data_IF_529276360842
#
_entry.id   IF_529276360842
#
_cell.length_a   1.000
_cell.length_b   1.000
_cell.length_c   1.000
_cell.angle_alpha   90.00
_cell.angle_beta   90.00
_cell.angle_gamma   90.00
#
_symmetry.space_group_name_H-M   'P 1'
#
loop_
_entity.id
_entity.type
_entity.pdbx_description
1 polymer ?
#
# COMPACT_ATOMS: atom_id res chain seq x y z
N UNK A 1 20.69 -3.24 -47.27
CA UNK A 1 19.08 -3.40 -46.59
C UNK A 1 19.86 -2.82 -45.04
N UNK A 2 19.53 -2.28 -44.41
CA UNK A 2 20.61 -1.71 -42.87
C UNK A 2 19.11 -1.68 -42.23
N UNK A 3 19.79 -2.40 -41.36
CA UNK A 3 18.15 -2.46 -40.39
C UNK A 3 18.61 -1.48 -39.14
N UNK A 4 17.77 -0.73 -39.21
CA UNK A 4 18.06 0.27 -38.10
C UNK A 4 17.48 -0.45 -37.04
N UNK A 5 18.10 -0.50 -35.77
CA UNK A 5 17.74 -1.02 -34.48
C UNK A 5 17.42 0.70 -34.16
N UNK A 6 15.99 -0.19 -33.19
CA UNK A 6 15.45 1.04 -32.66
C UNK A 6 15.84 1.51 -31.46
N UNK A 7 16.18 2.89 -31.94
CA UNK A 7 16.85 3.63 -30.43
C UNK A 7 15.67 3.57 -29.57
N UNK A 8 16.58 2.91 -28.20
CA UNK A 8 15.58 3.28 -27.10
C UNK A 8 15.44 5.01 -26.56
N UNK A 9 14.33 4.81 -26.50
CA UNK A 9 14.19 6.66 -26.10
C UNK A 9 14.62 6.30 -24.74
N UNK A 10 14.81 7.82 -24.48
CA UNK A 10 15.94 8.05 -23.63
C UNK A 10 14.67 8.26 -22.54
N UNK A 11 14.97 7.51 -21.03
CA UNK A 11 14.40 6.92 -20.29
C UNK A 11 14.17 8.34 -19.53
N UNK A 12 12.61 9.47 -19.31
CA UNK A 12 12.55 10.38 -18.80
C UNK A 12 12.11 10.73 -17.58
N UNK A 13 12.81 11.29 -16.34
CA UNK A 13 12.86 11.43 -15.47
C UNK A 13 11.17 11.94 -14.77
N UNK A 14 10.31 12.53 -15.70
CA UNK A 14 9.66 12.65 -15.78
C UNK A 14 8.41 11.75 -15.14
N UNK A 15 8.36 10.52 -15.00
CA UNK A 15 7.48 9.33 -14.84
C UNK A 15 7.80 9.25 -13.48
N UNK A 16 8.12 9.32 -12.67
CA UNK A 16 8.40 9.79 -10.99
C UNK A 16 7.45 11.11 -10.66
N UNK A 17 8.18 11.90 -11.10
CA UNK A 17 7.29 12.94 -10.68
C UNK A 17 5.77 13.59 -10.78
N UNK A 18 5.67 12.81 -12.25
CA UNK A 18 4.07 13.01 -13.16
C UNK A 18 3.38 11.35 -12.08
N UNK A 19 3.87 10.78 -11.59
CA UNK A 19 2.97 9.55 -11.31
C UNK A 19 2.61 10.33 -9.91
N UNK A 20 3.88 10.73 -9.01
CA UNK A 20 3.51 11.11 -7.65
C UNK A 20 2.55 12.89 -7.73
N UNK A 21 2.67 13.29 -8.41
CA UNK A 21 1.39 14.76 -8.58
C UNK A 21 0.15 13.83 -9.14
N UNK A 22 0.20 12.75 -9.65
CA UNK A 22 -1.45 11.69 -9.76
C UNK A 22 -1.71 11.72 -8.56
N UNK A 23 -0.96 10.62 -8.03
CA UNK A 23 -1.25 10.65 -6.51
C UNK A 23 -1.62 11.87 -5.60
N UNK A 24 -1.00 12.53 -5.56
CA UNK A 24 -1.23 13.81 -4.64
C UNK A 24 -2.72 14.31 -4.83
N UNK A 25 -2.92 14.87 -6.37
CA UNK A 25 -3.93 15.57 -6.54
C UNK A 25 -4.85 14.88 -6.67
N UNK A 26 -5.00 13.52 -7.14
CA UNK A 26 -6.05 12.73 -6.57
C UNK A 26 -6.40 12.35 -5.20
N UNK A 27 -5.35 12.40 -4.16
CA UNK A 27 -6.31 12.39 -2.88
C UNK A 27 -6.24 13.21 -2.02
N UNK A 28 -5.91 14.58 -2.55
CA UNK A 28 -6.41 15.76 -2.59
C UNK A 28 -8.14 16.13 -2.90
N UNK A 29 -7.93 15.52 -4.06
CA UNK A 29 -9.46 16.07 -4.34
C UNK A 29 -10.77 14.78 -4.25
N UNK A 30 -9.98 13.80 -4.07
CA UNK A 30 -11.08 12.26 -3.33
C UNK A 30 -11.62 13.10 -1.89
N UNK A 31 -10.69 13.35 -1.05
CA UNK A 31 -10.39 13.96 0.65
C UNK A 31 -11.33 15.03 0.31
N UNK A 32 -11.36 16.03 -0.47
CA UNK A 32 -11.96 17.22 -0.72
C UNK A 32 -13.14 16.90 -1.32
N UNK A 33 -13.71 16.25 -2.09
CA UNK A 33 -14.86 16.07 -2.51
C UNK A 33 -15.60 15.16 -1.91
N UNK A 34 -15.21 13.98 -1.04
CA UNK A 34 -16.27 13.97 -0.07
C UNK A 34 -16.73 14.61 0.97
N UNK A 35 -16.22 15.84 1.19
CA UNK A 35 -17.00 17.08 2.28
C UNK A 35 -18.18 17.31 1.54
N UNK A 36 -18.63 17.49 0.16
CA UNK A 36 -19.46 17.85 -0.20
C UNK A 36 -20.72 16.92 -0.13
N UNK A 37 -20.39 15.60 0.06
CA UNK A 37 -21.85 14.78 0.05
C UNK A 37 -21.79 14.39 1.63
N UNK A 38 -22.88 14.86 2.18
CA UNK A 38 -22.79 14.97 3.61
C UNK A 38 -23.18 13.88 3.94
N UNK A 39 -24.32 12.97 3.26
CA UNK A 39 -24.32 11.58 3.58
C UNK A 39 -23.28 10.71 3.57
N UNK A 40 -22.53 10.51 2.76
CA UNK A 40 -21.11 9.70 2.90
C UNK A 40 -20.22 10.66 3.96
N UNK A 41 -20.14 11.85 3.90
CA UNK A 41 -18.73 12.53 4.97
C UNK A 41 -19.69 11.90 6.01
N UNK A 42 -20.82 11.77 6.49
CA UNK A 42 -21.23 11.37 8.29
C UNK A 42 -21.05 9.96 8.28
N UNK A 43 -20.82 8.80 6.94
CA UNK A 43 -20.38 7.49 7.36
C UNK A 43 -19.31 7.06 7.42
N UNK A 44 -18.46 8.26 7.27
CA UNK A 44 -17.12 8.44 7.37
C UNK A 44 -16.47 8.61 8.87
N UNK A 45 -17.15 9.31 9.17
CA UNK A 45 -16.70 9.44 10.72
C UNK A 45 -16.44 8.77 11.83
N UNK A 46 -15.75 8.76 12.19
CA UNK A 46 -14.95 7.86 13.23
C UNK A 46 -14.30 8.39 14.75
N UNK A 47 -14.27 7.41 15.73
CA UNK A 47 -13.58 8.37 17.20
C UNK A 47 -12.44 7.48 16.82
N UNK A 48 -11.15 8.78 16.86
CA UNK A 48 -10.32 7.95 17.32
C UNK A 48 -9.55 7.35 18.63
N UNK A 49 -8.42 7.39 18.79
CA UNK A 49 -7.87 7.16 20.06
C UNK A 49 -7.73 7.89 21.29
N UNK A 50 -8.11 9.35 20.87
CA UNK A 50 -8.08 10.52 22.38
C UNK A 50 -9.57 10.79 22.36
N UNK A 51 -10.22 10.14 21.54
CA UNK A 51 -12.10 10.47 21.23
C UNK A 51 -12.44 11.84 20.63
N UNK A 52 -11.92 12.05 20.01
CA UNK A 52 -11.93 12.79 19.06
C UNK A 52 -12.75 13.09 17.20
N UNK A 53 -13.73 13.21 16.68
CA UNK A 53 -14.17 12.80 15.68
C UNK A 53 -13.18 12.84 14.68
N UNK A 54 -12.83 12.03 13.97
CA UNK A 54 -12.30 12.23 12.88
C UNK A 54 -12.74 11.40 11.19
N UNK A 55 -12.30 11.69 10.05
CA UNK A 55 -12.78 11.00 8.54
C UNK A 55 -12.09 10.76 8.60
N UNK A 56 -12.15 8.80 8.12
CA UNK A 56 -11.67 8.19 6.94
C UNK A 56 -11.72 8.62 5.41
N UNK A 57 -12.07 10.36 5.84
CA UNK A 57 -12.04 10.97 4.01
C UNK A 57 -10.65 10.94 3.33
N UNK A 58 -9.54 10.57 4.66
CA UNK A 58 -8.41 10.76 3.92
C UNK A 58 -7.86 9.60 3.75
N UNK A 59 -8.37 8.42 4.36
CA UNK A 59 -8.04 6.92 3.92
C UNK A 59 -9.07 6.23 2.60
N UNK A 60 -9.76 7.43 2.17
CA UNK A 60 -10.40 7.19 0.93
C UNK A 60 -9.80 8.03 -0.26
N UNK A 61 -9.19 9.19 0.17
CA UNK A 61 -8.49 10.04 -0.68
C UNK A 61 -7.09 9.12 -1.30
N UNK A 62 -6.34 8.74 -0.02
CA UNK A 62 -5.28 7.53 -0.19
C UNK A 62 -5.31 6.65 -1.28
N UNK A 63 -6.49 6.44 -1.05
CA UNK A 63 -6.69 4.60 -2.01
C UNK A 63 -7.16 5.12 -3.43
N UNK A 64 -7.59 5.83 -3.80
CA UNK A 64 -7.60 6.81 -4.83
C UNK A 64 -6.32 6.74 -5.51
N UNK A 65 -5.90 7.98 -4.84
CA UNK A 65 -4.37 8.37 -5.14
C UNK A 65 -3.29 7.58 -5.65
N UNK A 66 -3.47 6.23 -4.20
CA UNK A 66 -2.74 4.72 -4.85
C UNK A 66 -2.93 4.20 -6.21
N UNK A 67 -4.56 4.30 -6.62
CA UNK A 67 -5.02 3.41 -7.80
C UNK A 67 -4.40 4.28 -9.21
N UNK A 68 -4.11 5.98 -8.40
CA UNK A 68 -3.95 7.10 -9.58
C UNK A 68 -2.67 6.71 -10.13
N UNK A 69 -1.83 6.37 -9.09
CA UNK A 69 0.04 6.12 -9.30
C UNK A 69 -0.04 5.09 -10.27
N UNK A 70 -0.86 4.41 -10.02
CA UNK A 70 -0.51 2.79 -10.73
C UNK A 70 -0.92 3.08 -12.46
N UNK A 71 -2.27 3.79 -12.36
CA UNK A 71 -2.91 4.47 -13.58
C UNK A 71 -1.47 5.31 -14.35
N UNK A 72 -1.27 6.49 -13.73
CA UNK A 72 -0.54 7.26 -14.08
C UNK A 72 1.28 6.23 -15.00
N UNK A 73 1.52 5.57 -13.95
CA UNK A 73 2.52 4.62 -14.21
C UNK A 73 2.37 4.06 -15.86
N UNK A 74 1.52 3.69 -15.98
CA UNK A 74 1.09 2.96 -17.61
C UNK A 74 0.70 3.98 -18.65
N UNK A 75 1.01 4.96 -17.98
CA UNK A 75 0.56 6.49 -19.29
C UNK A 75 2.58 6.72 -19.51
N UNK A 76 3.15 7.17 -18.07
CA UNK A 76 4.25 7.51 -18.23
C UNK A 76 5.56 6.94 -18.79
N UNK A 77 5.53 5.35 -18.70
CA UNK A 77 6.16 4.21 -19.07
C UNK A 77 5.83 3.45 -20.23
N UNK A 78 4.75 3.61 -20.73
CA UNK A 78 4.09 3.19 -21.94
C UNK A 78 3.70 1.72 -22.00
N UNK A 79 4.51 1.06 -23.08
CA UNK A 79 4.25 -0.80 -22.84
C UNK A 79 4.76 -1.58 -22.03
N UNK A 80 6.05 -0.57 -21.83
CA UNK A 80 6.79 -1.38 -21.16
C UNK A 80 6.77 -1.15 -19.38
N UNK A 81 5.34 -0.15 -19.09
CA UNK A 81 4.43 0.69 -17.64
C UNK A 81 3.58 -0.43 -17.61
N UNK A 82 3.19 -1.14 -18.19
CA UNK A 82 1.89 -1.59 -18.54
C UNK A 82 1.49 -3.13 -17.38
N UNK A 83 2.07 -3.74 -17.29
CA UNK A 83 2.18 -4.75 -16.48
C UNK A 83 2.23 -3.93 -14.97
N UNK A 84 3.78 -3.43 -14.24
CA UNK A 84 3.87 -3.33 -13.38
C UNK A 84 2.59 -1.81 -12.92
N UNK A 85 1.61 -0.91 -13.86
CA UNK A 85 0.58 -0.53 -13.37
C UNK A 85 -0.92 -1.48 -12.98
N UNK A 86 -0.60 -2.23 -13.99
CA UNK A 86 -2.03 -2.87 -13.84
C UNK A 86 -1.63 -3.90 -12.34
N UNK A 87 -0.28 -4.42 -12.18
CA UNK A 87 -0.11 -4.37 -10.87
C UNK A 87 -0.46 -4.00 -9.54
N UNK A 88 0.01 -2.42 -9.93
CA UNK A 88 -0.10 -1.34 -8.90
C UNK A 88 -1.92 -1.08 -8.48
N UNK A 89 -2.46 -0.83 -10.10
CA UNK A 89 -4.19 -0.96 -9.52
C UNK A 89 -4.97 -2.01 -9.03
N UNK A 90 -4.49 -3.50 -9.50
CA UNK A 90 -4.89 -4.74 -8.87
C UNK A 90 -4.48 -4.88 -7.41
N UNK A 91 -3.39 -4.34 -7.00
CA UNK A 91 -3.31 -4.61 -5.18
C UNK A 91 -4.14 -3.55 -4.61
N UNK A 92 -3.82 -2.18 -5.10
CA UNK A 92 -3.66 -1.01 -4.23
C UNK A 92 -5.82 -1.28 -4.36
N UNK A 93 -6.08 -1.35 -5.17
CA UNK A 93 -7.39 -1.33 -5.53
C UNK A 93 -7.96 -2.61 -4.38
N UNK A 94 -7.78 -3.96 -4.99
CA UNK A 94 -7.99 -4.54 -4.04
C UNK A 94 -7.98 -4.15 -2.13
N UNK A 95 -6.99 -4.10 -2.32
CA UNK A 95 -6.29 -3.49 -0.39
C UNK A 95 -7.51 -2.51 -0.68
N UNK A 96 -7.36 -1.51 -1.00
CA UNK A 96 -8.63 -0.27 -0.74
C UNK A 96 -10.09 -0.60 -0.46
N UNK A 97 -10.15 -1.59 -1.40
CA UNK A 97 -12.05 -2.29 -1.32
C UNK A 97 -12.20 -2.65 -0.23
N UNK A 98 -11.28 -3.56 0.17
CA UNK A 98 -11.26 -4.44 1.57
C UNK A 98 -11.09 -3.70 2.72
N UNK A 99 -10.59 -2.86 2.42
CA UNK A 99 -10.60 -1.79 4.08
C UNK A 99 -11.47 -1.05 4.19
N UNK A 100 -12.26 -0.46 3.02
CA UNK A 100 -13.68 0.30 2.64
C UNK A 100 -14.70 -0.69 3.22
N UNK A 101 -14.85 -1.60 3.09
CA UNK A 101 -15.90 -2.61 3.48
C UNK A 101 -15.84 -3.31 4.91
N UNK A 102 -14.12 -2.93 5.66
CA UNK A 102 -14.31 -3.22 6.74
C UNK A 102 -14.27 -2.11 7.52
N UNK A 103 -13.98 -1.10 6.81
CA UNK A 103 -14.38 0.66 7.93
C UNK A 103 -15.65 0.97 7.78
N UNK A 104 -16.47 0.24 6.74
CA UNK A 104 -17.86 0.40 7.29
C UNK A 104 -18.48 -0.32 7.65
N UNK A 105 -18.35 -1.44 7.87
CA UNK A 105 -18.49 -2.32 8.51
C UNK A 105 -18.86 -2.28 9.96
N UNK A 106 -17.76 -1.58 10.42
CA UNK A 106 -17.50 -1.06 11.93
C UNK A 106 -17.49 -2.00 12.72
N UNK A 107 -17.36 -3.63 12.88
CA UNK A 107 -17.14 -4.61 13.45
C UNK A 107 -18.47 -5.53 13.45
N UNK A 108 -19.79 -4.77 12.52
CA UNK A 108 -21.21 -5.31 13.63
C UNK A 108 -21.45 -6.67 12.70
N UNK A 109 -20.29 -7.33 12.01
CA UNK A 109 -20.42 -8.62 12.01
C UNK A 109 -19.71 -9.58 12.48
N UNK A 110 -18.76 -8.84 13.75
CA UNK A 110 -17.67 -9.90 13.69
C UNK A 110 -18.46 -10.85 15.44
N UNK A 111 -19.58 -10.27 15.47
CA UNK A 111 -20.51 -11.38 16.59
C UNK A 111 -19.83 -11.20 18.02
N UNK A 112 -20.74 -11.79 19.05
CA UNK A 112 -20.07 -12.24 20.67
C UNK A 112 -18.48 -12.09 20.57
N UNK A 113 -17.91 -12.90 20.07
CA UNK A 113 -16.48 -13.80 20.19
C UNK A 113 -15.62 -13.31 18.66
N UNK A 114 -15.11 -11.18 18.83
CA UNK A 114 -14.39 -11.30 17.62
C UNK A 114 -13.28 -12.13 17.30
N UNK A 115 -13.07 -12.83 16.13
CA UNK A 115 -11.92 -13.07 15.68
C UNK A 115 -10.85 -11.80 15.64
N UNK A 116 -9.65 -12.13 16.23
CA UNK A 116 -8.38 -11.05 16.20
C UNK A 116 -6.95 -12.14 15.62
N UNK A 117 -6.31 -11.00 14.86
CA UNK A 117 -5.14 -11.39 13.93
C UNK A 117 -5.52 -12.47 12.95
N UNK A 118 -4.44 -12.96 12.24
CA UNK A 118 -4.56 -13.91 11.47
C UNK A 118 -4.83 -15.45 11.68
N UNK A 119 -4.54 -15.53 12.65
CA UNK A 119 -4.58 -16.92 13.81
C UNK A 119 -6.41 -17.15 13.63
N UNK A 120 -6.87 -16.11 14.56
CA UNK A 120 -8.42 -15.98 15.15
C UNK A 120 -9.17 -15.87 13.24
N UNK A 121 -8.81 -15.36 12.44
CA UNK A 121 -9.60 -15.34 11.08
C UNK A 121 -9.64 -16.44 10.95
N UNK A 122 -8.59 -17.37 10.62
CA UNK A 122 -8.26 -18.73 9.89
C UNK A 122 -9.09 -19.83 10.91
N UNK A 123 -8.94 -19.44 11.91
CA UNK A 123 -9.25 -20.37 12.74
C UNK A 123 -11.24 -20.21 12.65
N UNK A 124 -11.40 -19.57 12.96
CA UNK A 124 -13.13 -19.04 12.45
C UNK A 124 -13.57 -19.57 11.00
N UNK A 125 -12.63 -19.43 10.15
CA UNK A 125 -12.82 -19.67 8.84
C UNK A 125 -12.92 -21.19 8.45
N UNK A 126 -12.18 -22.22 9.04
CA UNK A 126 -11.78 -23.61 9.51
C UNK A 126 -12.87 -24.18 10.15
N UNK A 127 -13.89 -23.15 11.25
CA UNK A 127 -15.09 -23.69 11.81
C UNK A 127 -16.03 -23.13 10.80
N UNK A 128 -16.08 -23.02 9.72
CA UNK A 128 -17.26 -22.81 8.88
C UNK A 128 -17.68 -21.26 8.81
N UNK A 129 -17.19 -20.28 9.67
CA UNK A 129 -17.43 -18.68 9.47
C UNK A 129 -16.65 -18.22 9.34
N UNK A 130 -17.16 -17.09 7.92
CA UNK A 130 -16.83 -16.31 7.40
C UNK A 130 -16.55 -14.68 8.11
N UNK A 131 -15.63 -13.99 8.31
CA UNK A 131 -15.80 -12.92 9.41
C UNK A 131 -14.95 -11.84 8.24
N UNK A 132 -15.29 -10.55 8.56
CA UNK A 132 -14.66 -9.55 7.83
C UNK A 132 -13.40 -9.47 7.37
N UNK A 133 -12.85 -9.76 8.77
CA UNK A 133 -10.95 -10.08 8.17
C UNK A 133 -10.95 -11.02 7.62
N UNK A 134 -11.46 -12.50 7.54
CA UNK A 134 -11.24 -13.68 6.92
C UNK A 134 -11.37 -12.81 5.33
N UNK A 135 -12.84 -12.37 4.89
CA UNK A 135 -12.75 -11.60 3.26
C UNK A 135 -12.02 -10.81 3.36
N UNK A 136 -11.51 -9.80 3.83
CA UNK A 136 -9.99 -8.56 4.24
C UNK A 136 -8.66 -9.18 3.55
N UNK A 137 -8.69 -10.62 4.24
CA UNK A 137 -7.30 -11.20 3.80
C UNK A 137 -7.52 -11.88 2.52
N UNK A 138 -8.56 -12.71 2.62
CA UNK A 138 -8.97 -13.09 0.75
C UNK A 138 -8.69 -12.10 -0.22
N UNK A 139 -9.44 -10.74 -0.07
CA UNK A 139 -9.29 -9.83 -1.64
C UNK A 139 -8.25 -9.19 -1.35
N UNK A 140 -7.26 -9.31 -0.45
CA UNK A 140 -5.98 -8.32 -0.72
C UNK A 140 -5.40 -9.23 -0.95
N UNK A 141 -5.30 -10.84 -0.72
CA UNK A 141 -4.42 -11.72 -1.22
C UNK A 141 -4.33 -12.25 -2.55
N UNK A 142 -5.86 -12.02 -3.07
CA UNK A 142 -5.94 -12.63 -3.94
C UNK A 142 -5.43 -11.18 -5.06
N UNK A 143 -5.86 -9.66 -4.69
CA UNK A 143 -5.17 -8.56 -5.82
C UNK A 143 -3.62 -8.66 -5.71
N UNK A 144 -2.89 -9.24 -4.33
CA UNK A 144 -1.65 -9.14 -4.16
C UNK A 144 -0.96 -10.44 -5.36
N UNK A 145 -1.90 -11.32 -5.38
CA UNK A 145 -1.36 -12.41 -5.93
C UNK A 145 -1.45 -12.24 -7.49
N UNK A 146 -2.07 -11.66 -7.94
CA UNK A 146 -2.84 -11.18 -9.14
C UNK A 146 -0.98 -10.36 -9.69
N UNK A 147 -0.67 -8.90 -9.17
CA UNK A 147 -0.10 -8.56 -8.94
C UNK A 147 1.59 -9.01 -8.99
N UNK A 148 1.69 -10.21 -8.01
CA UNK A 148 2.86 -10.83 -8.05
C UNK A 148 2.86 -11.62 -9.35
N UNK A 149 1.77 -12.45 -10.16
CA UNK A 149 1.89 -12.87 -11.49
C UNK A 149 2.23 -12.10 -12.68
N UNK A 150 1.52 -10.96 -12.59
CA UNK A 150 1.96 -9.34 -13.45
C UNK A 150 2.95 -8.99 -13.64
N UNK A 151 3.82 -8.80 -12.26
CA UNK A 151 5.32 -8.33 -12.05
C UNK A 151 6.48 -9.78 -12.22
N UNK A 152 5.85 -10.51 -12.19
CA UNK A 152 6.49 -12.10 -12.46
C UNK A 152 6.63 -12.29 -14.17
N UNK A 153 5.42 -12.03 -14.54
CA UNK A 153 5.61 -11.77 -15.96
C UNK A 153 6.40 -11.02 -17.13
N UNK A 154 6.46 -9.34 -16.08
CA UNK A 154 6.76 -7.89 -16.48
C UNK A 154 8.28 -8.60 -16.70
N UNK A 155 9.02 -9.04 -15.43
CA UNK A 155 10.71 -9.59 -15.37
C UNK A 155 10.60 -11.34 -16.57
N UNK A 156 10.03 -11.38 -16.68
CA UNK A 156 9.98 -12.55 -17.41
C UNK A 156 10.34 -12.31 -18.51
N UNK A 157 9.77 -11.01 -19.38
CA UNK A 157 9.76 -11.02 -20.68
C UNK A 157 10.78 -9.84 -21.35
N UNK A 158 11.39 -9.32 -20.26
CA UNK A 158 12.79 -8.76 -20.34
C UNK A 158 13.76 -9.69 -19.77
N UNK A 159 13.72 -10.46 -19.52
CA UNK A 159 15.20 -11.56 -19.63
C UNK A 159 14.59 -12.78 -20.02
N UNK A 160 15.57 -14.22 -20.20
CA UNK A 160 15.54 -15.17 -20.80
C UNK A 160 14.56 -15.80 -20.64
N UNK A 161 13.94 -17.07 -21.39
CA UNK A 161 12.91 -17.77 -20.94
C UNK A 161 12.90 -18.13 -19.79
N UNK A 162 12.62 -18.32 -18.45
CA UNK A 162 12.37 -18.74 -17.15
C UNK A 162 11.75 -20.10 -17.09
N UNK A 163 12.25 -21.01 -16.42
CA UNK A 163 11.53 -21.86 -15.99
C UNK A 163 9.91 -21.64 -15.11
N UNK A 164 9.08 -22.36 -15.76
CA UNK A 164 7.43 -22.01 -14.71
C UNK A 164 8.18 -21.93 -13.23
N UNK A 165 8.35 -23.37 -12.40
CA UNK A 165 8.48 -22.65 -10.69
C UNK A 165 9.71 -21.60 -10.65
N UNK A 166 10.80 -20.92 -11.24
CA UNK A 166 10.92 -19.80 -11.06
C UNK A 166 10.20 -18.50 -10.87
N UNK A 167 9.30 -18.83 -12.60
CA UNK A 167 8.56 -17.82 -12.24
C UNK A 167 7.15 -17.66 -11.47
N UNK A 168 6.60 -18.74 -10.74
CA UNK A 168 5.69 -19.11 -9.52
C UNK A 168 6.56 -18.48 -8.26
N UNK A 169 7.46 -18.85 -8.35
CA UNK A 169 8.37 -18.38 -7.00
C UNK A 169 8.23 -17.32 -6.56
N UNK A 170 8.70 -16.44 -8.05
CA UNK A 170 8.98 -14.71 -8.14
C UNK A 170 7.98 -14.49 -7.76
N UNK A 171 6.34 -14.98 -8.92
CA UNK A 171 4.94 -14.53 -8.25
C UNK A 171 4.47 -14.48 -6.88
N UNK A 172 4.98 -15.58 -6.26
CA UNK A 172 4.53 -16.03 -4.90
C UNK A 172 5.63 -14.76 -3.97
N UNK A 173 6.93 -14.80 -4.01
CA UNK A 173 7.38 -13.44 -3.28
C UNK A 173 6.94 -12.12 -3.54
N UNK A 174 6.42 -11.80 -4.79
CA UNK A 174 5.67 -10.48 -5.15
C UNK A 174 4.46 -10.12 -4.37
N UNK A 175 3.86 -11.61 -4.38
CA UNK A 175 3.12 -11.31 -3.84
C UNK A 175 2.85 -10.98 -2.29
N UNK A 176 3.70 -12.25 -1.52
CA UNK A 176 4.28 -12.34 -0.08
C UNK A 176 4.51 -10.53 0.29
N UNK A 177 5.15 -10.42 -0.42
CA UNK A 177 5.72 -8.58 -0.55
C UNK A 177 4.18 -8.04 -0.47
N UNK A 178 3.91 -7.74 -1.42
CA UNK A 178 2.54 -6.65 -1.66
C UNK A 178 1.60 -7.12 -0.21
N UNK A 179 1.37 -7.78 0.12
CA UNK A 179 0.20 -8.53 1.19
C UNK A 179 0.73 -8.26 2.40
N UNK A 180 1.84 -8.22 2.87
CA UNK A 180 2.78 -8.65 3.90
C UNK A 180 3.12 -6.36 4.51
N UNK A 181 2.84 -5.92 3.26
CA UNK A 181 3.41 -4.55 3.27
C UNK A 181 1.98 -4.28 3.40
N UNK A 182 0.87 -4.39 3.28
CA UNK A 182 -0.68 -3.87 3.42
C UNK A 182 -0.57 -4.04 4.71
N UNK A 183 -0.36 -5.15 5.38
CA UNK A 183 -1.40 -5.10 6.65
C UNK A 183 -0.31 -4.49 7.54
N UNK A 184 1.41 -4.39 7.34
CA UNK A 184 1.86 -3.69 8.17
C UNK A 184 1.73 -2.37 8.30
N UNK A 185 1.17 -1.66 7.50
CA UNK A 185 0.67 0.13 7.38
C UNK A 185 -0.54 0.19 8.24
N UNK A 186 -1.54 -1.25 8.06
CA UNK A 186 -2.51 -1.19 8.75
C UNK A 186 -2.24 -1.55 10.46
N UNK A 187 -1.45 -2.13 10.48
CA UNK A 187 -0.71 -2.16 12.02
C UNK A 187 -0.32 -1.11 12.34
N UNK A 188 0.37 -0.40 11.63
CA UNK A 188 0.86 1.00 12.11
C UNK A 188 -0.10 2.06 12.23
N UNK A 189 -1.15 2.18 11.62
CA UNK A 189 -2.28 3.20 11.46
C UNK A 189 -2.97 3.40 12.94
N UNK A 190 -2.64 3.38 13.80
CA UNK A 190 -2.90 3.20 15.20
C UNK A 190 -3.10 4.62 15.77
N UNK A 191 -1.73 5.57 15.12
CA UNK A 191 -1.42 7.01 15.97
C UNK A 191 -1.27 7.95 14.48
N UNK A 192 -1.74 9.29 14.81
CA UNK A 192 -1.18 10.34 13.82
C UNK A 192 -0.35 9.78 12.86
N UNK A 193 -0.56 10.27 11.45
CA UNK A 193 0.53 10.13 11.00
C UNK A 193 1.76 8.58 10.42
N UNK A 194 1.73 7.99 11.53
CA UNK A 194 2.54 7.12 11.97
C UNK A 194 2.73 5.50 10.57
N UNK A 195 1.44 5.60 9.63
CA UNK A 195 1.80 4.87 8.50
C UNK A 195 2.39 5.86 7.12
N UNK A 196 1.87 7.03 7.39
CA UNK A 196 2.26 7.81 6.37
C UNK A 196 3.68 8.08 6.23
N UNK A 197 4.44 8.14 7.43
CA UNK A 197 5.86 8.47 8.14
C UNK A 197 6.71 7.08 7.85
N UNK A 198 6.39 5.39 7.65
CA UNK A 198 6.43 4.39 7.77
C UNK A 198 6.86 4.27 6.01
N UNK A 199 5.30 4.70 5.08
CA UNK A 199 5.16 4.38 3.56
C UNK A 199 6.57 5.42 3.10
N UNK A 200 6.40 7.00 3.62
CA UNK A 200 7.72 7.45 3.14
C UNK A 200 9.32 7.09 3.42
N UNK A 201 9.60 6.37 4.78
CA UNK A 201 10.79 6.16 4.91
C UNK A 201 11.06 4.32 3.97
N UNK A 202 10.16 3.84 3.82
CA UNK A 202 10.02 2.57 3.10
C UNK A 202 10.12 2.66 1.99
N UNK A 203 9.84 3.80 1.01
CA UNK A 203 9.79 3.91 -0.42
C UNK A 203 11.05 4.85 -0.48
N UNK A 204 11.35 5.53 -0.15
CA UNK A 204 12.26 7.54 -0.81
C UNK A 204 13.39 6.36 -0.97
N UNK A 205 14.29 5.42 -0.59
CA UNK A 205 15.41 4.78 -0.96
C UNK A 205 14.73 4.47 -2.21
N UNK A 206 14.57 4.12 -2.67
CA UNK A 206 13.73 3.37 -4.24
C UNK A 206 13.74 4.68 -5.14
N UNK A 207 13.84 5.81 -4.77
CA UNK A 207 14.02 7.16 -5.68
C UNK A 207 15.54 7.13 -6.25
N UNK A 208 16.51 6.71 -5.82
CA UNK A 208 17.96 6.38 -5.65
C UNK A 208 18.61 5.81 -6.88
N UNK A 209 17.71 4.83 -7.10
CA UNK A 209 17.98 3.60 -8.51
C UNK A 209 17.60 4.43 -9.33
N UNK A 210 18.65 4.62 -10.61
CA UNK A 210 18.28 5.55 -11.68
C UNK A 210 18.43 4.40 -12.53
N UNK A 211 18.66 3.11 -12.28
CA UNK A 211 18.80 2.22 -14.03
C UNK A 211 17.30 2.38 -14.03
N UNK A 212 17.75 1.66 -15.69
CA UNK A 212 15.92 2.09 -16.65
C UNK A 212 14.96 0.83 -15.99
N UNK A 213 15.94 -0.41 -15.53
CA UNK A 213 15.26 -1.57 -15.15
C UNK A 213 14.56 -1.21 -13.74
N UNK A 214 14.66 -0.33 -13.32
CA UNK A 214 13.85 0.37 -11.50
C UNK A 214 13.33 1.73 -11.70
N UNK A 215 12.79 2.04 -13.01
CA UNK A 215 11.76 2.72 -13.69
C UNK A 215 10.54 2.51 -12.55
N UNK A 216 10.02 1.50 -13.17
CA UNK A 216 8.64 1.05 -12.30
C UNK A 216 8.75 1.40 -10.86
N UNK A 217 9.43 0.79 -10.08
CA UNK A 217 9.73 0.71 -9.04
C UNK A 217 9.75 2.14 -8.53
N UNK A 218 10.82 2.76 -9.05
CA UNK A 218 10.87 4.54 -8.58
C UNK A 218 9.58 5.25 -8.87
N UNK A 219 8.90 4.93 -9.98
CA UNK A 219 7.71 5.86 -10.05
C UNK A 219 6.40 5.29 -8.98
N UNK A 220 6.43 4.23 -8.68
CA UNK A 220 5.28 3.81 -7.81
C UNK A 220 5.38 4.41 -6.34
N UNK A 221 7.26 4.12 -5.53
CA UNK A 221 7.68 5.28 -4.84
C UNK A 221 7.00 6.60 -4.67
N UNK A 222 7.64 7.10 -5.63
CA UNK A 222 7.09 8.53 -6.21
C UNK A 222 5.16 8.78 -5.69
N UNK A 223 4.85 7.83 -5.93
CA UNK A 223 3.56 7.75 -5.96
C UNK A 223 3.26 7.67 -4.59
N UNK A 224 3.44 6.97 -4.03
CA UNK A 224 3.46 6.49 -2.71
C UNK A 224 3.56 7.99 -1.65
N UNK A 225 4.54 8.26 -2.12
CA UNK A 225 4.94 9.36 -1.46
C UNK A 225 4.28 10.89 -1.33
N UNK A 226 3.23 10.61 -3.24
CA UNK A 226 2.67 12.05 -3.12
C UNK A 226 1.49 11.73 -2.34
N UNK A 227 0.91 10.44 -2.47
CA UNK A 227 -0.44 10.53 -1.53
C UNK A 227 -0.50 10.24 -0.24
N UNK A 228 1.37 10.03 0.45
CA UNK A 228 1.46 10.12 1.93
C UNK A 228 1.80 11.38 2.48
N UNK A 229 1.85 12.35 1.61
CA UNK A 229 2.57 13.83 1.18
C UNK A 229 0.73 14.80 1.62
N UNK A 230 -0.35 14.20 0.92
CA UNK A 230 -1.49 14.48 0.66
C UNK A 230 -2.07 14.60 2.13
N UNK A 231 -2.16 13.44 2.25
CA UNK A 231 -2.89 13.24 3.50
C UNK A 231 -2.36 13.34 4.78
N UNK A 232 -1.08 13.71 5.01
CA UNK A 232 -0.48 13.77 6.05
C UNK A 232 -0.53 15.23 6.62
N UNK A 233 -0.84 16.16 6.43
CA UNK A 233 -1.52 17.58 7.11
C UNK A 233 -2.48 17.37 8.19
N UNK A 234 -3.78 16.68 7.21
CA UNK A 234 -4.95 16.88 7.74
C UNK A 234 -5.07 14.94 8.48
N UNK A 235 -4.21 14.12 8.66
CA UNK A 235 -3.78 13.40 9.51
C UNK A 235 -3.53 13.24 10.33
N UNK A 236 -2.06 14.36 10.75
CA UNK A 236 -1.34 14.95 12.18
C UNK A 236 -2.27 16.04 12.75
N UNK A 237 -2.96 16.88 11.97
CA UNK A 237 -3.80 17.55 12.76
C UNK A 237 -4.90 16.88 13.27
N UNK A 238 -5.44 15.60 13.30
CA UNK A 238 -6.78 14.59 13.51
C UNK A 238 -7.78 14.90 13.22
N UNK A 239 -7.60 15.60 12.01
CA UNK A 239 -9.02 15.90 11.24
C UNK A 239 -9.44 14.70 10.00
N UNK A 240 -8.02 14.21 9.29
CA UNK A 240 -8.70 12.62 8.99
C UNK A 240 -7.81 11.98 9.45
N UNK A 241 -8.01 10.32 8.97
CA UNK A 241 -7.04 9.35 9.20
C UNK A 241 -7.50 8.50 8.22
N UNK A 242 -6.54 7.51 8.09
CA UNK A 242 -6.38 6.58 7.05
C UNK A 242 -7.30 5.54 7.02
N UNK A 243 -7.64 5.09 8.72
CA UNK A 243 -8.51 3.90 8.59
C UNK A 243 -7.70 2.82 7.57
N UNK A 244 -8.84 1.44 7.40
CA UNK A 244 -8.32 0.38 6.59
C UNK A 244 -8.50 0.44 5.26
N UNK A 245 -9.29 1.27 4.73
CA UNK A 245 -8.81 1.68 3.60
C UNK A 245 -7.57 2.36 3.00
N UNK A 246 -7.40 3.39 3.48
CA UNK A 246 -5.99 4.07 3.07
C UNK A 246 -4.75 2.99 3.65
N UNK A 247 -4.93 2.81 4.43
CA UNK A 247 -3.72 2.25 5.45
C UNK A 247 -3.71 0.85 4.38
N UNK A 248 -4.05 0.15 4.15
CA UNK A 248 -4.04 -0.98 3.68
C UNK A 248 -3.47 -0.89 1.45
N UNK A 249 -4.04 0.36 1.21
CA UNK A 249 -4.26 0.52 -0.28
C UNK A 249 -2.93 1.30 -0.11
N UNK A 250 -2.23 2.16 0.77
CA UNK A 250 -0.52 2.56 0.72
C UNK A 250 0.35 1.56 0.73
N UNK A 251 -0.34 0.57 2.16
CA UNK A 251 0.46 -0.25 2.03
C UNK A 251 1.30 -1.44 0.97
N UNK A 252 -0.07 -1.74 0.10
CA UNK A 252 -0.27 -2.65 -0.50
C UNK A 252 0.69 -1.64 -1.99
N UNK A 253 0.48 -0.58 -2.30
CA UNK A 253 1.35 0.41 -3.14
C UNK A 253 2.92 0.50 -3.02
N UNK A 254 2.93 0.94 -1.57
CA UNK A 254 4.70 0.60 -0.89
C UNK A 254 5.10 -0.45 -1.53
N UNK A 255 4.18 -1.80 -0.99
CA UNK A 255 4.34 -3.32 -1.33
C UNK A 255 5.03 -3.47 -2.77
N UNK A 256 4.19 -2.91 -3.66
CA UNK A 256 4.22 -3.23 -4.93
C UNK A 256 5.28 -2.17 -5.65
N UNK A 257 5.62 -1.07 -5.26
CA UNK A 257 7.18 -0.30 -5.12
C UNK A 257 8.34 -1.26 -4.93
N UNK A 258 8.14 -2.26 -4.13
CA UNK A 258 9.19 -2.83 -3.38
C UNK A 258 9.40 -4.54 -4.43
N UNK A 259 7.99 -4.70 -4.87
CA UNK A 259 7.75 -5.90 -5.56
C UNK A 259 8.54 -5.55 -7.15
N UNK A 260 8.51 -4.26 -7.75
CA UNK A 260 8.60 -3.94 -8.77
C UNK A 260 10.37 -3.78 -8.84
N UNK A 261 10.79 -3.63 -7.81
CA UNK A 261 12.38 -3.29 -7.67
C UNK A 261 13.27 -4.66 -8.65
N UNK A 262 14.11 -4.01 -9.34
CA UNK A 262 14.54 -4.93 -10.14
C UNK A 262 15.92 -6.35 -9.22
N UNK A 263 16.11 -5.41 -8.53
CA UNK A 263 17.37 -6.43 -7.29
C UNK A 263 16.50 -7.03 -6.62
N UNK A 264 16.56 -8.43 -7.01
CA UNK A 264 16.30 -9.86 -6.56
C UNK A 264 16.58 -9.68 -4.73
N UNK A 265 17.70 -8.95 -4.23
CA UNK A 265 17.54 -8.38 -2.67
C UNK A 265 17.07 -7.74 -2.10
N UNK A 266 16.57 -6.84 -3.08
CA UNK A 266 15.59 -5.77 -2.70
C UNK A 266 13.87 -6.75 -2.40
N UNK A 267 13.91 -7.29 -3.40
CA UNK A 267 12.50 -7.98 -3.11
C UNK A 267 11.95 -9.22 -1.76
N UNK A 268 13.47 -10.09 -1.86
CA UNK A 268 13.62 -11.15 -0.94
C UNK A 268 13.68 -10.58 0.55
N UNK A 269 14.04 -9.65 0.51
CA UNK A 269 14.75 -8.58 2.49
C UNK A 269 13.15 -8.02 2.64
N UNK A 270 12.33 -7.47 1.46
CA UNK A 270 11.20 -6.64 2.03
C UNK A 270 10.09 -7.28 2.08
N UNK A 271 10.06 -8.58 1.04
CA UNK A 271 9.08 -10.00 1.32
C UNK A 271 9.42 -10.84 2.63
N UNK A 272 10.84 -10.67 3.48
CA UNK A 272 11.22 -11.19 4.51
C UNK A 272 10.92 -9.97 5.91
N UNK A 273 11.03 -8.63 5.34
CA UNK A 273 10.57 -8.20 6.61
C UNK A 273 9.48 -7.97 6.95
N UNK A 274 8.59 -7.77 5.64
CA UNK A 274 7.31 -7.82 6.20
C UNK A 274 6.19 -8.63 6.95
N UNK A 275 6.50 -9.83 6.22
CA UNK A 275 6.53 -10.95 6.84
C UNK A 275 6.92 -11.19 8.16
N UNK A 276 7.65 -11.23 8.43
CA UNK A 276 8.52 -10.87 9.88
C UNK A 276 8.02 -10.14 10.74
N UNK A 277 7.18 -8.83 10.34
CA UNK A 277 6.88 -7.89 11.17
C UNK A 277 5.09 -7.95 11.26
N UNK A 278 5.05 -9.05 10.16
CA UNK A 278 3.02 -9.23 10.55
C UNK A 278 3.60 -10.34 11.50
N UNK A 279 4.01 -11.31 11.80
CA UNK A 279 4.09 -12.56 12.52
C UNK A 279 4.28 -12.14 13.80
N UNK A 280 5.51 -11.44 13.91
CA UNK A 280 5.74 -10.49 15.18
C UNK A 280 4.73 -9.73 15.95
N UNK A 281 3.81 -9.08 14.88
CA UNK A 281 2.25 -8.60 15.57
C UNK A 281 1.39 -9.24 16.19
N UNK A 282 1.56 -10.53 15.88
CA UNK A 282 0.77 -12.03 16.78
C UNK A 282 1.31 -11.97 17.92
N UNK A 283 2.73 -11.75 18.36
CA UNK A 283 2.76 -11.68 19.55
C UNK A 283 3.31 -10.46 20.50
N UNK A 284 3.81 -9.12 19.56
CA UNK A 284 3.84 -7.63 19.99
C UNK A 284 3.25 -7.08 19.28
N UNK A 285 2.89 -5.88 20.77
CA UNK A 285 2.33 -5.09 20.30
C UNK A 285 3.34 -3.57 19.34
N UNK A 286 2.84 -3.15 18.09
CA UNK A 286 4.02 -2.17 17.62
C UNK A 286 3.88 -1.06 18.48
N UNK A 287 3.09 -0.34 18.72
CA UNK A 287 2.25 0.65 19.79
C UNK A 287 3.37 0.69 20.54
N UNK A 288 3.37 -0.31 21.34
CA UNK A 288 4.32 -0.65 22.81
C UNK A 288 5.80 -0.27 22.38
N UNK A 289 5.96 -1.31 21.39
CA UNK A 289 7.44 -1.28 20.53
C UNK A 289 8.10 0.21 20.39
N UNK A 290 7.18 0.97 19.83
CA UNK A 290 7.74 2.24 19.22
C UNK A 290 7.54 2.92 20.45
N UNK A 291 6.36 3.02 21.57
CA UNK A 291 6.55 3.89 22.85
C UNK A 291 7.76 3.60 23.47
N UNK A 292 8.28 2.46 23.68
CA UNK A 292 9.61 1.94 24.83
C UNK A 292 11.47 2.01 23.77
N UNK A 293 11.14 2.54 22.67
CA UNK A 293 12.39 2.67 21.96
C UNK A 293 12.32 4.02 21.33
N UNK A 294 13.55 4.86 21.72
CA UNK A 294 13.57 6.20 21.94
C UNK A 294 13.74 6.76 20.62
N UNK A 295 14.55 6.42 19.83
CA UNK A 295 14.65 7.02 18.04
C UNK A 295 13.06 6.30 17.74
N UNK A 296 12.66 5.35 17.86
CA UNK A 296 11.13 5.36 17.03
C UNK A 296 9.89 6.24 17.71
N UNK A 297 9.85 6.44 19.04
CA UNK A 297 9.33 7.35 19.66
C UNK A 297 9.51 8.93 19.34
N UNK A 298 10.76 8.94 19.12
CA UNK A 298 11.03 10.51 18.52
C UNK A 298 10.35 11.00 17.13
N UNK A 299 10.35 10.00 16.35
CA UNK A 299 10.31 9.66 15.05
C UNK A 299 8.88 9.93 14.93
N UNK A 300 8.04 9.14 15.74
CA UNK A 300 6.61 9.11 15.64
C UNK A 300 5.79 10.22 16.22
N UNK A 301 6.67 11.00 17.09
CA UNK A 301 6.25 12.54 17.44
C UNK A 301 6.37 13.17 16.71
N UNK A 302 7.07 13.53 15.23
CA UNK A 302 7.31 14.04 15.02
C UNK A 302 5.92 15.06 14.02
N UNK A 303 5.75 16.36 14.10
CA UNK A 303 4.73 17.26 13.65
C UNK A 303 3.62 16.35 14.34
N UNK A 304 3.10 15.69 15.52
CA UNK A 304 2.11 15.74 15.99
C UNK A 304 2.04 16.77 16.73
N UNK A 305 0.94 17.29 17.28
CA UNK A 305 0.66 18.21 18.63
C UNK A 305 1.01 17.21 19.70
N UNK A 306 1.68 17.74 20.50
CA UNK A 306 1.96 17.16 22.18
C UNK A 306 0.67 18.27 22.90
N UNK A 307 -0.38 17.40 22.65
CA UNK A 307 -1.86 17.91 23.77
C UNK A 307 -1.54 16.83 24.95
#
# INVERSE_FOLDING_TARGET
MSRHAPQARPHRPEGAASTALAALGTTLSWSQGITKLDAVARRLERVNFRGRTVSLRGGVGVAAGAVAAGAQLGRALGGDGARPAAAAVAAAGAAGAAGLIDDLDGGAHDGDTPAKGLKGHLSALARGRVTTGAVKIAVIGSGALVAGVLLARHRGAAAAPRRLPATALDAAVSALTIASWADVHNLLDLRPGRALKAAALLTSPLLVDRRPAAAASRALAAGCLGAAAAALPGDLMEETMLGDTGANALGALAGTALAAHPSRLVRAGAAAAGTALVLASERVSFTRVIARTPTLAALDAVGRDEA
#
